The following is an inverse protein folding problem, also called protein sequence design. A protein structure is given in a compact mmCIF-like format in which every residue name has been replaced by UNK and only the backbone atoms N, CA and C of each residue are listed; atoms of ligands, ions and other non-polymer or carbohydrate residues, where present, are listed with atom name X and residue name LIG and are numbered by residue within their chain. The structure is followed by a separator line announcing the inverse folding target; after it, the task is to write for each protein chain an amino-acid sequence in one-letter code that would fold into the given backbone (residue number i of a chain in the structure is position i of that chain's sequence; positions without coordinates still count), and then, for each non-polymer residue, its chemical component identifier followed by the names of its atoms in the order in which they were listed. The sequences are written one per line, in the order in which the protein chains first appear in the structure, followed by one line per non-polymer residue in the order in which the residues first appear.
data_IF_012656736212
#
_entry.id   IF_012656736212
#
_cell.length_a   1.000
_cell.length_b   1.000
_cell.length_c   1.000
_cell.angle_alpha   90.00
_cell.angle_beta   90.00
_cell.angle_gamma   90.00
#
_symmetry.space_group_name_H-M   'P 1'
#
loop_
_entity.id
_entity.type
_entity.pdbx_description
1 polymer ?
#
# COMPACT_ATOMS: atom_id res chain seq x y z
N UNK A 1 26.81 17.93 -4.38
CA UNK A 1 25.84 18.35 -4.00
C UNK A 1 24.43 17.88 -5.35
N UNK A 2 25.08 17.27 -6.58
CA UNK A 2 24.24 16.41 -7.57
C UNK A 2 24.27 15.24 -6.70
N UNK A 3 24.82 14.70 -5.98
CA UNK A 3 24.59 13.51 -5.29
C UNK A 3 23.65 13.39 -4.24
N UNK A 4 23.18 14.26 -3.73
CA UNK A 4 22.21 15.16 -2.72
C UNK A 4 20.39 14.74 -2.95
N UNK A 5 20.50 15.35 -4.64
CA UNK A 5 19.53 15.44 -5.45
C UNK A 5 19.11 13.87 -5.53
N UNK A 6 20.29 13.17 -5.81
CA UNK A 6 20.04 11.72 -6.72
C UNK A 6 19.54 10.74 -5.40
N UNK A 7 19.99 11.17 -4.17
CA UNK A 7 19.86 10.24 -3.05
C UNK A 7 18.10 10.82 -2.78
N UNK A 8 17.84 11.70 -2.87
CA UNK A 8 16.31 12.36 -2.37
C UNK A 8 15.47 11.61 -3.97
N UNK A 9 15.92 11.94 -4.76
CA UNK A 9 15.22 10.87 -5.90
C UNK A 9 14.90 9.25 -5.64
N UNK A 10 16.08 8.62 -5.38
CA UNK A 10 15.98 7.48 -4.83
C UNK A 10 15.51 6.88 -3.92
N UNK A 11 15.19 7.73 -2.82
CA UNK A 11 14.46 8.04 -1.57
C UNK A 11 12.74 7.68 -1.85
N UNK A 12 12.67 9.27 -2.52
CA UNK A 12 11.24 9.08 -3.33
C UNK A 12 10.50 7.61 -3.98
N UNK A 13 11.44 7.42 -5.02
CA UNK A 13 10.90 6.11 -5.58
C UNK A 13 11.18 5.12 -4.89
N UNK A 14 11.67 4.59 -3.73
CA UNK A 14 11.50 3.58 -2.53
C UNK A 14 10.22 3.62 -2.20
N UNK A 15 9.79 5.11 -1.63
CA UNK A 15 8.86 5.04 -0.65
C UNK A 15 7.56 5.45 -2.11
N UNK A 16 7.34 5.35 -2.29
CA UNK A 16 6.37 5.60 -4.06
C UNK A 16 6.02 3.73 -4.10
N UNK A 17 7.36 3.06 -4.15
CA UNK A 17 7.37 1.60 -4.37
C UNK A 17 6.68 1.14 -3.44
N UNK A 18 7.13 1.04 -1.82
CA UNK A 18 6.06 0.65 -0.62
C UNK A 18 4.45 1.25 -0.50
N UNK A 19 4.53 2.22 -0.71
CA UNK A 19 3.14 2.73 -1.40
C UNK A 19 1.77 1.47 -2.37
N UNK A 20 2.89 1.33 -3.22
CA UNK A 20 1.98 0.51 -3.96
C UNK A 20 2.06 -0.68 -3.54
N UNK A 21 2.98 -1.54 -2.72
CA UNK A 21 3.11 -2.65 -2.19
C UNK A 21 2.19 -2.96 -1.12
N UNK A 22 2.09 -1.70 -0.12
CA UNK A 22 0.99 -1.68 0.93
C UNK A 22 -0.72 -1.83 0.30
N UNK A 23 -1.04 -0.70 -0.43
CA UNK A 23 -2.30 -1.00 -1.92
C UNK A 23 -2.33 -2.20 -2.56
N UNK A 24 -1.53 -2.98 -2.99
CA UNK A 24 -1.77 -4.20 -3.23
C UNK A 24 -2.13 -5.28 -2.33
N UNK A 25 -1.39 -4.97 -1.11
CA UNK A 25 -1.85 -6.00 0.12
C UNK A 25 -3.28 -6.23 0.61
N UNK A 26 -3.55 -4.75 0.40
CA UNK A 26 -4.66 -4.23 0.95
C UNK A 26 -5.93 -4.79 0.04
N UNK A 27 -6.02 -4.73 -0.86
CA UNK A 27 -7.09 -5.53 -1.94
C UNK A 27 -6.56 -6.96 -1.95
N UNK A 28 -5.74 -7.64 -1.64
CA UNK A 28 -5.51 -8.87 -1.58
C UNK A 28 -6.45 -9.43 -0.47
N UNK A 29 -6.13 -9.14 0.78
CA UNK A 29 -7.22 -8.88 1.79
C UNK A 29 -8.35 -8.81 1.53
N UNK A 30 -8.53 -7.26 1.15
CA UNK A 30 -10.33 -7.43 1.00
C UNK A 30 -10.88 -8.20 -0.44
N UNK A 31 -9.92 -8.83 -1.05
CA UNK A 31 -10.65 -10.15 -2.06
C UNK A 31 -11.02 -11.13 -0.97
N UNK A 32 -9.71 -11.63 -0.38
CA UNK A 32 -10.13 -12.84 0.65
C UNK A 32 -11.21 -12.90 1.46
N UNK A 33 -11.49 -11.37 2.06
CA UNK A 33 -12.39 -11.78 3.24
C UNK A 33 -14.08 -11.66 1.75
N UNK A 34 -14.01 -11.04 1.09
CA UNK A 34 -15.13 -11.29 0.39
C UNK A 34 -15.39 -13.06 0.03
N UNK A 35 -13.95 -13.35 -0.60
CA UNK A 35 -14.42 -14.59 -0.52
C UNK A 35 -14.87 -15.58 0.20
N UNK A 36 -13.68 -15.54 1.62
CA UNK A 36 -14.33 -16.18 2.52
C UNK A 36 -15.57 -15.88 3.37
N UNK A 37 -16.42 -14.61 2.98
CA UNK A 37 -17.86 -14.32 3.71
C UNK A 37 -18.74 -14.74 2.51
N UNK A 38 -18.44 -15.42 1.47
CA UNK A 38 -19.37 -16.08 0.35
C UNK A 38 -19.13 -17.22 0.70
N UNK A 39 -18.24 -17.86 0.80
CA UNK A 39 -18.16 -19.31 1.47
C UNK A 39 -18.31 -19.95 2.90
N UNK A 40 -18.62 -19.19 3.75
CA UNK A 40 -19.39 -19.01 4.75
C UNK A 40 -21.00 -18.92 4.71
N UNK A 41 -21.11 -18.32 4.04
CA UNK A 41 -22.55 -18.07 3.60
C UNK A 41 -23.21 -19.17 2.42
N UNK A 42 -22.48 -19.58 1.59
CA UNK A 42 -22.83 -21.07 0.88
C UNK A 42 -22.65 -21.74 2.32
N UNK A 43 -21.78 -22.33 2.74
CA UNK A 43 -21.57 -23.42 3.55
C UNK A 43 -22.97 -23.38 4.72
N UNK A 44 -23.66 -22.20 5.22
CA UNK A 44 -24.51 -22.37 5.68
C UNK A 44 -25.96 -22.58 5.08
N UNK A 45 -25.96 -21.94 3.95
CA UNK A 45 -27.57 -21.90 3.34
C UNK A 45 -27.66 -23.37 3.07
N UNK A 46 -26.40 -24.25 2.78
CA UNK A 46 -26.06 -25.67 1.74
C UNK A 46 -26.02 -26.56 2.62
N UNK A 47 -25.43 -26.41 3.89
CA UNK A 47 -25.10 -27.32 5.00
C UNK A 47 -24.56 -28.66 4.79
N UNK A 48 -23.29 -27.82 3.79
CA UNK A 48 -22.19 -29.00 3.60
C UNK A 48 -21.05 -29.73 4.15
N UNK A 49 -21.18 -28.63 5.09
CA UNK A 49 -20.05 -28.85 6.05
C UNK A 49 -20.61 -29.33 7.57
N UNK A 50 -19.82 -30.10 8.47
CA UNK A 50 -20.62 -30.00 9.98
C UNK A 50 -19.77 -29.18 10.51
N UNK A 51 -20.74 -28.79 11.93
CA UNK A 51 -20.31 -28.15 12.66
C UNK A 51 -18.90 -27.13 12.78
N UNK A 52 -18.11 -28.58 13.39
CA UNK A 52 -16.85 -28.08 13.62
C UNK A 52 -16.07 -27.13 12.23
N UNK A 53 -16.34 -27.87 10.93
CA UNK A 53 -15.61 -26.75 10.09
C UNK A 53 -16.33 -25.78 9.83
N UNK A 54 -17.77 -25.41 10.10
CA UNK A 54 -18.79 -24.41 9.61
C UNK A 54 -18.24 -23.53 10.96
N UNK A 55 -17.62 -23.72 11.99
CA UNK A 55 -16.91 -22.63 13.15
C UNK A 55 -15.54 -22.50 12.65
N UNK A 56 -14.59 -23.59 11.93
CA UNK A 56 -13.63 -23.07 11.39
C UNK A 56 -13.27 -22.23 10.09
N UNK A 57 -14.32 -22.37 9.28
CA UNK A 57 -14.63 -21.44 8.15
C UNK A 57 -14.68 -19.78 9.32
N UNK A 58 -15.91 -20.01 9.95
CA UNK A 58 -16.35 -18.40 10.68
C UNK A 58 -15.25 -17.97 10.92
N UNK A 59 -14.20 -18.48 11.99
CA UNK A 59 -13.06 -18.26 12.61
C UNK A 59 -12.26 -17.89 11.85
N UNK A 60 -11.85 -18.44 10.39
CA UNK A 60 -11.00 -17.72 9.25
C UNK A 60 -11.43 -16.62 9.20
N UNK A 61 -12.61 -16.32 8.80
CA UNK A 61 -13.62 -15.57 7.98
C UNK A 61 -13.34 -14.03 8.97
N UNK A 62 -13.57 -14.08 9.80
CA UNK A 62 -13.02 -13.24 11.13
C UNK A 62 -12.01 -12.42 11.27
N UNK A 63 -11.04 -13.84 10.90
CA UNK A 63 -9.17 -13.25 10.83
C UNK A 63 -9.34 -12.67 9.43
N UNK A 64 -10.00 -12.78 8.29
CA UNK A 64 -9.60 -12.26 6.72
C UNK A 64 -10.30 -10.50 7.20
N UNK A 65 -11.21 -10.65 7.73
CA UNK A 65 -11.80 -8.83 8.19
C UNK A 65 -10.66 -8.15 9.03
N UNK A 66 -10.13 -8.88 10.43
CA UNK A 66 -9.31 -8.25 11.17
C UNK A 66 -7.79 -7.70 10.00
N UNK A 67 -7.72 -9.09 8.86
CA UNK A 67 -6.60 -8.48 8.23
C UNK A 67 -6.78 -7.27 6.74
N UNK A 68 -7.99 -7.19 6.96
CA UNK A 68 -8.72 -6.09 6.07
C UNK A 68 -7.87 -4.83 6.86
N UNK A 69 -8.31 -5.03 8.28
CA UNK A 69 -8.27 -3.79 8.77
C UNK A 69 -6.95 -3.26 9.01
N UNK A 70 -5.86 -4.84 9.38
CA UNK A 70 -4.40 -4.29 9.80
C UNK A 70 -4.40 -3.70 8.16
N UNK A 71 -4.15 -4.02 7.00
CA UNK A 71 -3.72 -3.58 5.57
C UNK A 71 -4.24 -2.06 5.45
N UNK A 72 -5.59 -1.77 5.65
CA UNK A 72 -5.59 -0.89 5.42
C UNK A 72 -5.20 0.72 6.20
N UNK A 73 -4.92 0.12 7.25
CA UNK A 73 -4.15 1.09 8.30
C UNK A 73 -2.73 0.84 8.10
N UNK A 74 -1.99 -0.13 7.20
CA UNK A 74 -0.33 0.22 6.68
C UNK A 74 -1.14 0.71 5.21
N UNK A 75 -1.77 0.60 4.81
CA UNK A 75 -1.93 1.34 2.90
C UNK A 75 -2.13 2.56 3.35
N UNK A 76 -2.42 3.00 4.73
CA UNK A 76 -3.04 4.57 4.66
C UNK A 76 -1.98 5.11 5.39
N UNK A 77 -1.48 4.79 6.29
CA UNK A 77 0.44 4.94 6.77
C UNK A 77 1.22 5.59 5.83
N UNK A 78 1.25 4.12 5.02
CA UNK A 78 2.21 4.56 3.84
C UNK A 78 1.72 5.85 2.42
N UNK A 79 0.30 5.55 2.76
CA UNK A 79 0.10 6.93 2.09
C UNK A 79 0.51 8.41 2.43
N UNK A 80 0.12 8.13 3.98
CA UNK A 80 1.01 9.84 4.25
C UNK A 80 2.24 9.96 3.90
N UNK A 81 3.26 8.68 4.52
CA UNK A 81 4.74 8.81 4.19
C UNK A 81 5.07 9.40 3.02
N UNK A 82 4.33 8.66 1.85
CA UNK A 82 4.55 8.86 0.25
C UNK A 82 4.09 10.77 0.16
N UNK A 83 3.01 11.16 0.38
CA UNK A 83 2.49 12.63 0.31
C UNK A 83 3.65 12.99 1.27
N UNK A 84 4.21 13.36 1.97
CA UNK A 84 5.21 13.74 2.68
C UNK A 84 6.16 13.41 1.72
N UNK A 85 7.00 12.29 1.71
CA UNK A 85 8.07 12.10 0.61
C UNK A 85 8.05 13.03 -0.61
N UNK A 86 6.53 12.91 -1.50
CA UNK A 86 6.45 13.52 -2.78
C UNK A 86 6.28 14.70 -2.29
N UNK A 87 6.44 15.65 -1.41
CA UNK A 87 6.38 17.17 -1.30
C UNK A 87 7.79 17.88 -1.19
N UNK A 88 8.94 16.21 -0.45
CA UNK A 88 10.26 16.94 -0.02
C UNK A 88 10.70 16.71 -1.60
N UNK A 89 10.23 15.82 -2.72
CA UNK A 89 10.65 15.73 -3.79
C UNK A 89 10.51 16.48 -4.71
N UNK A 90 9.27 17.11 -4.47
CA UNK A 90 9.04 18.48 -5.41
C UNK A 90 9.79 19.68 -5.15
N UNK A 91 10.18 20.03 -3.85
CA UNK A 91 10.83 20.98 -3.08
C UNK A 91 12.27 20.70 -3.74
N UNK A 92 12.94 19.72 -4.01
CA UNK A 92 13.83 19.62 -4.07
C UNK A 92 14.13 19.88 -5.49
N UNK A 93 13.85 19.51 -6.53
CA UNK A 93 13.59 19.52 -7.89
C UNK A 93 13.45 21.19 -7.80
N UNK A 94 12.85 21.80 -7.19
CA UNK A 94 12.49 22.92 -7.37
C UNK A 94 13.83 23.70 -7.05
N UNK A 95 14.41 23.62 -5.88
CA UNK A 95 15.23 23.65 -5.27
C UNK A 95 16.73 23.28 -6.32
N UNK A 96 17.00 22.28 -7.20
CA UNK A 96 17.85 22.54 -8.16
C UNK A 96 18.30 23.35 -9.27
N UNK A 97 16.87 23.86 -9.50
CA UNK A 97 17.03 25.05 -10.65
C UNK A 97 17.62 26.85 -10.13
N UNK A 98 16.88 26.72 -8.74
CA UNK A 98 17.88 27.57 -7.86
C UNK A 98 19.14 27.71 -6.99
N UNK A 99 19.85 26.29 -7.18
CA UNK A 99 20.48 26.38 -6.32
C UNK A 99 22.05 25.77 -7.57
N UNK A 100 21.34 25.22 -8.78
CA UNK A 100 22.45 24.90 -9.74
C UNK A 100 22.24 25.47 -10.80
N UNK A 101 21.62 26.97 -10.74
CA UNK A 101 21.62 27.71 -11.97
C UNK A 101 22.49 27.31 -13.12
N UNK A 102 23.55 26.76 -13.24
CA UNK A 102 24.71 26.23 -13.98
C UNK A 102 24.51 24.84 -15.00
N UNK A 103 23.37 24.20 -14.85
CA UNK A 103 23.03 23.14 -15.04
C UNK A 103 21.68 23.24 -15.44
N UNK A 104 20.78 24.31 -15.53
CA UNK A 104 20.16 24.54 -16.02
C UNK A 104 19.85 25.08 -17.73
N UNK A 105 20.79 25.23 -18.61
CA UNK A 105 21.40 25.45 -19.46
C UNK A 105 22.35 24.23 -20.19
N UNK A 106 21.93 23.30 -20.86
CA UNK A 106 22.27 22.93 -22.17
C UNK A 106 20.56 22.24 -22.71
N UNK A 107 19.94 23.29 -23.38
CA UNK A 107 19.10 22.83 -24.69
C UNK A 107 19.84 22.93 -25.82
N UNK A 108 20.17 21.93 -26.50
CA UNK A 108 20.23 21.45 -27.84
C UNK A 108 19.79 20.02 -28.23
#
# INVERSE_FOLDING_TARGET
MALAVDHLCAYCAEQWKDYLHARAGQREADHRSQQLGLELKHAEGYNYLDQPDLDALAAEADRGERLVDIRTVIAENTADRVAEAIADCVRCRDLVEVLFPEHVEVEL
#
